data_IF_293835594674
#
_entry.id   IF_293835594674
#
_cell.length_a   1.000
_cell.length_b   1.000
_cell.length_c   1.000
_cell.angle_alpha   90.00
_cell.angle_beta   90.00
_cell.angle_gamma   90.00
#
_symmetry.space_group_name_H-M   'P 1'
#
loop_
_entity.id
_entity.type
_entity.pdbx_description
1 polymer ?
#
# COMPACT_ATOMS: atom_id res chain seq x y z
N UNK A 1 -2.47 20.49 10.91
CA UNK A 1 -2.36 20.16 9.76
C UNK A 1 -3.61 18.70 9.00
N UNK A 2 -3.47 19.16 7.95
CA UNK A 2 -4.61 17.69 6.83
C UNK A 2 -3.79 16.68 6.90
N UNK A 3 -4.48 15.51 7.40
CA UNK A 3 -3.96 14.83 7.16
C UNK A 3 -4.01 13.79 6.00
N UNK A 4 -3.14 13.80 5.31
CA UNK A 4 -2.96 13.12 3.80
C UNK A 4 -3.62 11.48 3.53
N UNK A 5 -4.25 11.18 3.17
CA UNK A 5 -4.98 9.74 3.17
C UNK A 5 -4.33 9.10 1.24
N UNK A 6 -4.15 7.82 1.45
CA UNK A 6 -4.18 7.33 0.12
C UNK A 6 -4.99 7.30 -0.91
N UNK A 7 -5.89 7.62 -0.88
CA UNK A 7 -7.54 7.82 -1.37
C UNK A 7 -7.21 9.25 -2.02
N UNK A 8 -6.78 10.71 -1.29
CA UNK A 8 -6.88 11.70 -2.10
C UNK A 8 -5.55 11.81 -3.06
N UNK A 9 -4.86 10.62 -3.38
CA UNK A 9 -3.61 10.28 -4.38
C UNK A 9 -4.22 9.55 -5.30
N UNK A 10 -4.52 8.37 -5.19
CA UNK A 10 -5.21 7.12 -5.94
C UNK A 10 -6.95 7.78 -6.06
N UNK A 11 -7.08 8.39 -6.40
CA UNK A 11 -8.53 8.76 -6.77
C UNK A 11 -9.52 7.46 -7.70
N UNK A 12 -9.91 7.31 -7.64
CA UNK A 12 -10.85 6.46 -8.37
C UNK A 12 -10.19 4.31 -8.19
N UNK A 13 -9.04 4.24 -7.76
CA UNK A 13 -8.56 2.88 -6.75
C UNK A 13 -9.35 2.76 -5.91
N UNK A 14 -9.98 1.55 -5.53
CA UNK A 14 -10.55 1.10 -4.49
C UNK A 14 -8.71 0.05 -3.75
N UNK A 15 -8.70 1.29 -2.41
CA UNK A 15 -7.82 0.69 -1.46
C UNK A 15 -7.78 0.82 0.10
N UNK A 16 -7.34 -0.05 0.54
CA UNK A 16 -7.72 -0.45 2.01
C UNK A 16 -6.23 -0.36 2.25
N UNK A 17 -5.77 0.51 3.51
CA UNK A 17 -4.71 0.58 3.81
C UNK A 17 -5.08 0.44 5.51
N UNK A 18 -3.66 -0.61 6.31
CA UNK A 18 -4.06 -0.86 7.84
C UNK A 18 -2.58 -0.83 8.38
N UNK A 19 -2.30 -1.08 9.62
CA UNK A 19 -1.66 -1.05 10.18
C UNK A 19 -2.13 -1.95 11.45
N UNK A 20 -1.19 -2.96 10.88
CA UNK A 20 -1.60 -4.24 12.35
C UNK A 20 -0.36 -4.68 12.94
N UNK A 21 -0.52 -5.95 14.40
CA UNK A 21 0.67 -6.23 14.55
C UNK A 21 0.86 -7.71 13.97
N UNK A 22 1.32 -7.75 12.82
CA UNK A 22 1.56 -9.32 12.47
C UNK A 22 2.15 -9.80 13.07
N UNK A 23 2.05 -11.47 13.10
CA UNK A 23 3.17 -12.39 13.77
C UNK A 23 3.57 -13.31 12.73
N UNK A 24 3.81 -12.26 11.12
CA UNK A 24 5.05 -13.35 10.72
C UNK A 24 6.19 -13.68 10.71
N UNK A 25 6.83 -14.50 10.50
CA UNK A 25 8.22 -15.26 10.38
C UNK A 25 9.38 -14.13 9.69
N UNK A 26 9.09 -14.44 8.74
CA UNK A 26 9.99 -13.18 8.07
C UNK A 26 9.72 -11.55 8.36
N UNK A 27 10.42 -10.81 8.68
CA UNK A 27 10.27 -9.21 9.15
C UNK A 27 9.74 -8.60 7.68
N UNK A 28 8.60 -9.15 7.19
CA UNK A 28 8.09 -8.28 6.80
C UNK A 28 7.41 -6.85 7.11
N UNK A 29 7.95 -6.07 6.05
CA UNK A 29 7.91 -4.52 6.43
C UNK A 29 6.17 -4.22 6.46
N UNK A 30 5.74 -4.85 4.88
CA UNK A 30 4.34 -4.78 4.91
C UNK A 30 3.87 -5.66 3.72
N UNK A 31 2.48 -6.08 2.92
CA UNK A 31 2.24 -6.80 2.63
C UNK A 31 0.85 -6.04 1.15
N UNK A 32 0.80 -6.47 0.04
CA UNK A 32 0.18 -5.99 -0.90
C UNK A 32 -1.27 -7.35 -1.45
N UNK A 33 -2.25 -6.98 -1.50
CA UNK A 33 -2.63 -8.52 -1.65
C UNK A 33 -4.21 -7.83 -2.95
N UNK A 34 -4.63 -8.18 -3.51
CA UNK A 34 -5.50 -7.44 -4.39
C UNK A 34 -6.57 -8.42 -4.39
N UNK A 35 -8.08 -8.56 -3.36
CA UNK A 35 -8.61 -9.42 -3.53
C UNK A 35 -9.55 -9.86 -4.51
N UNK A 36 -10.53 -10.98 -4.29
CA UNK A 36 -11.26 -10.85 -5.58
C UNK A 36 -12.49 -10.22 -5.47
N UNK A 37 -12.50 -9.34 -5.25
CA UNK A 37 -13.35 -7.66 -4.79
C UNK A 37 -12.82 -6.74 -5.41
N UNK A 38 -11.48 -6.71 -6.36
CA UNK A 38 -10.36 -5.96 -6.76
C UNK A 38 -10.44 -4.82 -6.11
N UNK A 39 -10.16 -4.97 -4.88
CA UNK A 39 -9.95 -4.03 -4.20
C UNK A 39 -8.41 -3.83 -3.51
N UNK A 40 -7.47 -3.46 -3.11
CA UNK A 40 -6.49 -3.39 -2.98
C UNK A 40 -5.80 -2.86 -1.31
N UNK A 41 -5.40 -4.03 -1.07
CA UNK A 41 -5.39 -3.74 0.56
C UNK A 41 -3.75 -4.38 0.73
N UNK A 42 -3.58 -2.77 1.31
CA UNK A 42 -2.14 -2.77 1.71
C UNK A 42 -1.66 -3.12 3.32
N UNK A 43 -1.08 -3.44 4.05
CA UNK A 43 -0.82 -4.00 5.21
C UNK A 43 0.23 -3.64 6.10
N UNK A 44 0.75 -2.64 6.67
CA UNK A 44 2.06 -2.33 7.27
C UNK A 44 2.26 -3.49 8.89
N UNK A 45 3.38 -3.82 8.81
CA UNK A 45 3.69 -3.96 10.29
C UNK A 45 4.53 -3.48 11.07
N UNK A 46 3.31 -2.52 12.20
CA UNK A 46 4.20 -1.98 13.31
C UNK A 46 4.68 -2.34 14.05
N UNK A 47 5.53 -3.93 14.58
CA UNK A 47 6.31 -4.57 14.86
C UNK A 47 7.61 -4.47 14.10
N UNK A 48 7.60 -4.32 13.31
CA UNK A 48 8.98 -3.39 12.17
C UNK A 48 9.28 -2.23 12.75
N UNK A 49 10.85 -1.88 12.59
CA UNK A 49 11.24 -1.08 13.19
C UNK A 49 11.11 0.70 12.43
N UNK A 50 11.33 0.26 11.39
CA UNK A 50 11.16 1.29 10.07
C UNK A 50 9.32 1.62 10.10
N UNK A 51 8.25 1.19 10.83
CA UNK A 51 7.00 1.41 10.62
C UNK A 51 6.10 1.93 11.60
N UNK A 52 5.96 3.36 11.58
CA UNK A 52 4.54 4.60 12.50
C UNK A 52 3.86 3.65 12.31
N UNK A 53 2.79 3.90 13.55
CA UNK A 53 1.30 3.26 13.74
C UNK A 53 0.31 3.83 13.07
N UNK A 54 1.03 5.72 12.67
CA UNK A 54 -0.07 6.24 12.20
C UNK A 54 0.11 7.09 10.52
N UNK A 55 1.01 6.39 10.55
CA UNK A 55 1.42 7.09 8.89
C UNK A 55 2.46 5.98 8.44
N UNK A 56 2.56 6.07 6.89
CA UNK A 56 3.22 5.68 6.37
C UNK A 56 4.03 6.68 5.52
N UNK A 57 5.39 6.49 4.65
CA UNK A 57 5.61 7.62 3.58
C UNK A 57 5.38 7.58 2.30
N UNK A 58 5.82 7.68 1.24
CA UNK A 58 5.18 7.66 -0.15
C UNK A 58 5.97 6.60 -0.89
N UNK A 59 7.11 6.46 -0.34
CA UNK A 59 8.55 5.73 -0.85
C UNK A 59 8.10 4.74 -0.09
N UNK A 60 7.32 4.43 1.33
CA UNK A 60 7.31 3.15 1.18
C UNK A 60 6.14 2.28 0.98
N UNK A 61 5.23 3.43 -0.11
CA UNK A 61 3.78 2.75 -0.39
C UNK A 61 4.41 2.04 -1.88
N UNK A 62 5.24 3.08 -2.47
CA UNK A 62 6.01 2.20 -3.94
C UNK A 62 6.67 1.37 -3.63
N UNK A 63 7.28 0.82 -2.58
CA UNK A 63 8.21 -0.06 -2.07
C UNK A 63 7.27 -1.46 -1.83
N UNK A 64 6.47 -1.50 -1.42
CA UNK A 64 5.24 -2.62 -1.10
C UNK A 64 4.98 -2.59 -2.77
N UNK A 65 4.76 -1.75 -3.68
CA UNK A 65 3.90 -2.15 -4.78
C UNK A 65 4.87 -2.91 -6.03
N UNK A 66 5.94 -2.52 -5.50
CA UNK A 66 7.46 -3.53 -6.23
C UNK A 66 7.69 -4.55 -5.95
N UNK A 67 7.72 -4.76 -4.56
CA UNK A 67 8.48 -5.67 -4.29
C UNK A 67 7.44 -6.59 -3.54
N UNK A 68 6.43 -6.44 -2.79
CA UNK A 68 5.61 -7.14 -1.98
C UNK A 68 4.21 -7.75 -2.84
N UNK A 69 3.77 -7.68 -3.68
CA UNK A 69 2.85 -8.00 -4.41
C UNK A 69 2.19 -9.64 -4.61
N UNK A 70 0.85 -9.80 -3.68
CA UNK A 70 0.52 -11.15 -4.20
C UNK A 70 -1.36 -10.68 -5.01
N UNK A 71 -1.42 -11.99 -5.59
CA UNK A 71 -2.90 -11.39 -6.35
C UNK A 71 -3.81 -12.88 -6.89
N UNK A 72 -5.16 -12.75 -6.24
CA UNK A 72 -5.51 -13.92 -6.85
C UNK A 72 -6.07 -14.00 -8.53
N UNK A 73 -5.88 -15.36 -8.73
CA UNK A 73 -6.07 -15.82 -10.35
C UNK A 73 -7.10 -14.98 -11.28
N UNK A 74 -7.89 -14.44 -10.61
CA UNK A 74 -9.39 -13.79 -10.98
C UNK A 74 -9.15 -12.90 -11.09
N UNK A 75 -8.59 -11.82 -10.55
CA UNK A 75 -7.86 -10.80 -10.37
C UNK A 75 -6.51 -10.07 -11.41
N UNK A 76 -5.94 -11.13 -11.33
CA UNK A 76 -4.72 -10.97 -12.28
C UNK A 76 -4.49 -9.67 -13.41
N UNK A 77 -5.38 -9.87 -14.19
CA UNK A 77 -5.38 -9.18 -15.49
C UNK A 77 -5.67 -7.59 -15.02
N UNK A 78 -6.24 -7.61 -14.24
CA UNK A 78 -6.75 -6.11 -13.33
C UNK A 78 -5.78 -5.63 -12.71
N UNK A 79 -4.98 -6.27 -12.64
CA UNK A 79 -3.36 -6.26 -11.34
C UNK A 79 -2.62 -5.79 -12.11
N UNK A 80 -2.20 -6.27 -13.13
CA UNK A 80 -1.13 -6.10 -14.28
C UNK A 80 -1.39 -4.76 -15.30
N UNK A 81 -2.79 -4.22 -15.19
CA UNK A 81 -3.36 -3.52 -16.03
C UNK A 81 -3.08 -1.57 -14.75
N UNK A 82 -3.56 -1.95 -13.76
CA UNK A 82 -3.96 -0.86 -12.55
C UNK A 82 -1.67 -0.65 -12.20
N UNK A 83 -1.71 -2.11 -11.30
CA UNK A 83 -0.29 -1.85 -11.43
C UNK A 83 0.42 -0.72 -11.53
N UNK A 84 1.14 -0.44 -12.85
CA UNK A 84 1.80 0.06 -13.83
C UNK A 84 1.56 1.94 -13.72
N UNK A 85 0.18 1.99 -13.45
CA UNK A 85 -0.96 3.00 -13.63
C UNK A 85 -0.87 3.88 -11.77
N UNK A 86 -0.80 3.01 -11.19
CA UNK A 86 -0.95 3.07 -9.80
C UNK A 86 0.35 4.01 -9.02
N UNK A 87 1.72 2.47 -9.41
CA UNK A 87 3.10 3.29 -9.47
C UNK A 87 3.35 4.64 -10.18
N UNK A 88 3.00 4.85 -11.92
CA UNK A 88 2.95 6.16 -12.11
C UNK A 88 2.61 7.62 -11.31
N UNK A 89 1.46 7.24 -10.46
CA UNK A 89 0.86 8.39 -9.84
C UNK A 89 1.64 8.13 -8.42
N UNK A 90 1.82 7.21 -7.98
CA UNK A 90 2.97 7.40 -6.75
C UNK A 90 4.15 8.27 -6.99
N UNK A 91 4.99 7.74 -8.22
CA UNK A 91 6.36 8.38 -8.04
C UNK A 91 6.29 9.48 -8.75
N UNK A 92 5.24 10.12 -8.96
CA UNK A 92 4.81 11.75 -8.98
C UNK A 92 4.79 12.70 -8.05
N UNK A 93 4.45 12.18 -6.67
CA UNK A 93 3.98 12.54 -5.03
C UNK A 93 5.56 12.90 -4.56
N UNK A 94 5.80 13.66 -3.45
CA UNK A 94 7.04 13.91 -2.65
C UNK A 94 7.27 12.41 -2.06
N UNK A 95 8.10 11.87 -1.82
CA UNK A 95 8.49 10.46 -1.11
C UNK A 95 8.66 10.47 0.17
N UNK A 96 8.83 11.67 0.37
CA UNK A 96 9.02 11.84 2.45
C UNK A 96 7.15 11.99 2.66
N UNK A 97 6.34 12.56 1.91
CA UNK A 97 5.02 12.52 2.33
C UNK A 97 4.44 11.52 3.10
N UNK A 98 3.53 11.78 4.04
CA UNK A 98 2.98 11.34 5.45
C UNK A 98 1.49 11.01 5.03
N UNK A 99 1.47 9.66 4.83
CA UNK A 99 0.09 9.10 4.19
C UNK A 99 -0.38 8.39 5.47
N UNK A 100 -1.69 8.91 6.28
CA UNK A 100 -1.85 8.50 7.01
C UNK A 100 -3.07 7.47 7.29
N UNK A 101 -3.16 6.58 8.38
CA UNK A 101 -4.15 5.08 8.01
C UNK A 101 -5.63 5.21 8.07
N UNK A 102 -5.90 6.48 9.03
CA UNK A 102 -7.38 7.19 9.40
C UNK A 102 -7.88 7.79 8.17
#
# INVERSE_FOLDING_TARGET
MINMKIQDILKGYNIMMDCVPLSITEPGYAYLNACDTGIWVITFNYKHLDVERDFVTIQQIIDVFENNSSYYKTSKEKYEKELPEILSILKKQDPTTKIYFI
#
